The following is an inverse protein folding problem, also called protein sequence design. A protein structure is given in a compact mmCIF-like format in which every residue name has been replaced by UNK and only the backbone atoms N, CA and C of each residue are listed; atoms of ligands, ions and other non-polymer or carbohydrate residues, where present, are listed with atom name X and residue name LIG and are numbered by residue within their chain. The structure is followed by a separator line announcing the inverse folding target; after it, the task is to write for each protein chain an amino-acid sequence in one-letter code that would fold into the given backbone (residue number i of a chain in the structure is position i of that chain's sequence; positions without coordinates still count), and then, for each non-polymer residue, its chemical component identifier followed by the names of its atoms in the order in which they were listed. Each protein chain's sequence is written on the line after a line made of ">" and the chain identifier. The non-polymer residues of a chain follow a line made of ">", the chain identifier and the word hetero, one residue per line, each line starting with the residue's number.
data_IF_807006613102
#
_entry.id   IF_807006613102
#
_cell.length_a   1.000
_cell.length_b   1.000
_cell.length_c   1.000
_cell.angle_alpha   90.00
_cell.angle_beta   90.00
_cell.angle_gamma   90.00
#
_symmetry.space_group_name_H-M   'P 1'
#
loop_
_entity.id
_entity.type
_entity.pdbx_description
1 polymer ?
#
# COMPACT_ATOMS: atom_id res chain seq x y z
N UNK A 1 -53.39 -4.77 -39.17
CA UNK A 1 -52.20 -5.43 -39.40
C UNK A 1 -51.15 -4.59 -39.72
N UNK A 2 -50.49 -4.04 -39.57
CA UNK A 2 -49.52 -3.35 -39.88
C UNK A 2 -48.12 -2.76 -39.17
N UNK A 3 -47.24 -3.78 -39.71
CA UNK A 3 -45.67 -4.07 -38.58
C UNK A 3 -45.26 -2.88 -39.22
N UNK A 4 -44.84 -1.95 -38.01
CA UNK A 4 -44.03 -0.85 -38.29
C UNK A 4 -42.58 -1.75 -38.24
N UNK A 5 -42.04 -1.25 -39.20
CA UNK A 5 -40.88 -1.92 -39.68
C UNK A 5 -39.71 -0.80 -38.74
N UNK A 6 -39.27 -0.78 -37.66
CA UNK A 6 -38.35 0.12 -37.26
C UNK A 6 -36.99 -0.44 -37.92
N UNK A 7 -36.24 0.80 -38.55
CA UNK A 7 -35.41 0.34 -38.65
C UNK A 7 -34.04 1.20 -37.73
N UNK A 8 -32.73 0.42 -37.38
CA UNK A 8 -32.07 0.98 -36.72
C UNK A 8 -31.68 2.39 -36.69
N UNK A 9 -31.65 3.21 -36.08
CA UNK A 9 -31.05 4.76 -35.88
C UNK A 9 -29.41 4.44 -36.27
N UNK A 10 -28.96 4.62 -37.30
CA UNK A 10 -27.50 5.00 -37.21
C UNK A 10 -27.13 5.57 -35.96
N UNK A 11 -26.18 5.23 -35.44
CA UNK A 11 -25.23 5.93 -34.08
C UNK A 11 -24.85 7.18 -34.37
N UNK A 12 -25.11 8.24 -34.15
CA UNK A 12 -24.08 9.59 -34.29
C UNK A 12 -22.61 9.22 -34.23
N UNK A 13 -21.56 9.96 -34.53
CA UNK A 13 -19.95 9.44 -34.17
C UNK A 13 -19.94 9.79 -32.55
N UNK A 14 -20.06 9.03 -31.99
CA UNK A 14 -20.11 9.04 -30.64
C UNK A 14 -18.44 10.14 -30.07
N UNK A 15 -19.11 10.95 -28.78
CA UNK A 15 -18.68 11.67 -28.10
C UNK A 15 -17.63 10.54 -26.77
N UNK A 16 -16.27 10.74 -27.31
CA UNK A 16 -15.49 9.65 -26.15
C UNK A 16 -15.79 9.68 -24.46
N UNK A 17 -16.41 8.73 -24.30
CA UNK A 17 -17.03 8.58 -22.98
C UNK A 17 -15.65 8.19 -22.05
N UNK A 18 -15.45 8.90 -20.57
CA UNK A 18 -14.42 8.26 -19.59
C UNK A 18 -14.91 8.58 -18.78
N UNK A 19 -14.62 7.83 -17.82
CA UNK A 19 -15.18 7.26 -16.12
C UNK A 19 -13.75 7.63 -15.33
N UNK A 20 -13.65 8.89 -15.02
CA UNK A 20 -12.56 9.03 -13.72
C UNK A 20 -13.04 8.67 -12.33
N UNK A 21 -12.51 7.52 -12.05
CA UNK A 21 -12.99 6.61 -10.66
C UNK A 21 -11.89 7.25 -9.89
N UNK A 22 -12.26 7.61 -8.37
CA UNK A 22 -11.61 7.38 -7.26
C UNK A 22 -11.95 6.48 -5.93
N UNK A 23 -10.97 5.20 -6.61
CA UNK A 23 -11.72 3.78 -5.52
C UNK A 23 -11.18 4.04 -3.79
N UNK A 24 -12.08 3.38 -3.45
CA UNK A 24 -11.55 3.30 -1.76
C UNK A 24 -11.48 4.47 -0.85
N UNK A 25 -10.40 4.34 0.30
CA UNK A 25 -10.92 5.06 0.61
C UNK A 25 -9.85 6.22 0.28
N UNK A 26 -9.20 6.68 -0.31
CA UNK A 26 -8.44 7.13 -1.15
C UNK A 26 -8.89 8.81 -1.45
N UNK A 27 -8.93 9.54 -0.30
CA UNK A 27 -9.32 10.74 -0.15
C UNK A 27 -8.84 12.04 -1.47
N UNK A 28 -7.60 11.76 -1.80
CA UNK A 28 -6.68 12.47 -2.89
C UNK A 28 -7.81 13.01 -4.10
N UNK A 29 -8.70 14.12 -4.19
CA UNK A 29 -9.08 14.06 -5.37
C UNK A 29 -8.66 15.11 -6.12
N UNK A 30 -8.00 16.57 -5.78
CA UNK A 30 -7.25 17.10 -6.30
C UNK A 30 -6.77 16.81 -8.37
N UNK A 31 -6.25 15.86 -7.94
CA UNK A 31 -5.64 15.37 -9.45
C UNK A 31 -6.85 14.69 -10.14
N UNK A 32 -7.49 14.11 -9.76
CA UNK A 32 -9.00 13.62 -10.58
C UNK A 32 -9.44 14.85 -11.12
N UNK A 33 -10.02 15.76 -10.46
CA UNK A 33 -10.73 16.31 -10.83
C UNK A 33 -10.22 17.81 -11.91
N UNK A 34 -9.18 17.69 -11.56
CA UNK A 34 -7.82 17.92 -12.74
C UNK A 34 -7.91 17.31 -13.96
N UNK A 35 -7.90 15.95 -13.97
CA UNK A 35 -8.27 15.63 -14.99
C UNK A 35 -9.35 15.00 -16.11
N UNK A 36 -10.44 15.28 -15.19
CA UNK A 36 -11.79 15.45 -15.16
C UNK A 36 -12.20 16.76 -16.09
N UNK A 37 -11.68 17.69 -15.91
CA UNK A 37 -11.79 19.31 -16.34
C UNK A 37 -11.29 19.21 -17.48
N UNK A 38 -9.63 18.60 -17.56
CA UNK A 38 -8.64 18.93 -19.12
C UNK A 38 -9.51 17.51 -20.03
N UNK A 39 -10.10 16.55 -19.56
CA UNK A 39 -10.69 15.79 -20.56
C UNK A 39 -11.82 16.11 -21.51
N UNK A 40 -12.67 17.05 -20.35
CA UNK A 40 -14.31 17.81 -20.54
C UNK A 40 -13.78 18.63 -21.53
N UNK A 41 -13.02 19.63 -21.15
CA UNK A 41 -12.09 20.48 -22.12
C UNK A 41 -11.39 20.33 -23.21
N UNK A 42 -11.09 18.74 -23.64
CA UNK A 42 -11.07 18.66 -24.63
C UNK A 42 -12.39 17.89 -25.52
N UNK A 43 -13.08 17.96 -25.19
CA UNK A 43 -14.92 17.60 -25.76
C UNK A 43 -15.21 16.24 -24.99
N UNK A 44 -14.37 15.37 -23.99
CA UNK A 44 -14.97 14.62 -23.92
C UNK A 44 -15.89 14.47 -23.35
N UNK A 45 -16.61 13.45 -22.93
CA UNK A 45 -18.13 12.90 -21.65
C UNK A 45 -16.88 12.79 -20.50
N UNK A 46 -17.07 13.61 -19.31
CA UNK A 46 -16.53 12.47 -18.37
C UNK A 46 -17.60 12.04 -17.33
N UNK A 47 -17.76 10.88 -16.88
CA UNK A 47 -17.92 10.18 -15.60
C UNK A 47 -17.58 10.35 -14.66
N UNK A 48 -17.66 11.23 -13.52
CA UNK A 48 -16.77 11.21 -12.46
C UNK A 48 -17.36 10.39 -11.26
N UNK A 49 -17.10 9.61 -10.53
CA UNK A 49 -17.19 8.60 -9.56
C UNK A 49 -17.34 9.16 -8.33
N UNK A 50 -16.42 10.07 -7.50
CA UNK A 50 -17.11 10.86 -6.60
C UNK A 50 -15.97 9.47 -5.78
N UNK A 51 -15.35 10.49 -4.50
CA UNK A 51 -14.76 9.93 -3.49
C UNK A 51 -15.52 8.34 -3.42
N UNK A 52 -14.42 7.49 -2.91
CA UNK A 52 -15.00 5.95 -2.22
C UNK A 52 -15.80 5.15 -2.80
N UNK A 53 -16.05 5.22 -4.18
CA UNK A 53 -16.30 4.40 -4.93
C UNK A 53 -15.55 2.91 -4.88
N UNK A 54 -16.36 2.29 -4.29
CA UNK A 54 -15.89 0.90 -4.47
C UNK A 54 -15.47 0.05 -5.85
N UNK A 55 -14.30 -0.85 -5.93
CA UNK A 55 -14.12 -1.53 -7.04
C UNK A 55 -15.14 -1.72 -7.98
N UNK A 56 -15.89 -2.46 -7.15
CA UNK A 56 -17.44 -3.58 -8.05
C UNK A 56 -18.27 -1.89 -8.44
N UNK A 57 -18.39 -1.31 -8.11
CA UNK A 57 -19.43 0.31 -8.22
C UNK A 57 -18.45 1.19 -9.29
N UNK A 58 -17.36 0.43 -9.75
CA UNK A 58 -16.76 1.83 -10.36
C UNK A 58 -16.66 0.69 -12.03
N UNK A 59 -16.71 -0.55 -11.71
CA UNK A 59 -16.88 -1.78 -12.81
C UNK A 59 -18.37 -1.42 -13.36
N UNK A 60 -19.12 -1.63 -12.38
CA UNK A 60 -20.58 -1.28 -12.76
C UNK A 60 -21.14 0.06 -13.75
N UNK A 61 -20.73 1.13 -13.07
CA UNK A 61 -20.80 2.19 -13.44
C UNK A 61 -20.08 2.21 -14.98
N UNK A 62 -18.97 2.26 -15.25
CA UNK A 62 -18.05 1.77 -16.82
C UNK A 62 -18.53 1.19 -17.44
N UNK A 63 -19.47 0.27 -16.95
CA UNK A 63 -20.07 -0.58 -17.88
C UNK A 63 -21.34 -0.16 -18.28
N UNK A 64 -22.57 0.36 -17.54
CA UNK A 64 -23.77 0.99 -17.76
C UNK A 64 -23.68 2.34 -17.94
N UNK A 65 -22.98 3.00 -18.00
CA UNK A 65 -22.27 4.32 -18.81
C UNK A 65 -21.79 4.19 -19.96
N UNK A 66 -21.17 2.86 -20.40
CA UNK A 66 -20.89 2.53 -21.94
C UNK A 66 -19.65 3.07 -22.18
N UNK A 67 -18.68 3.53 -21.25
CA UNK A 67 -17.49 4.20 -20.98
C UNK A 67 -16.40 3.98 -22.15
N UNK A 68 -15.98 4.25 -22.83
CA UNK A 68 -14.22 3.87 -23.92
C UNK A 68 -12.95 3.83 -23.23
N UNK A 69 -13.15 4.34 -21.82
CA UNK A 69 -11.92 4.64 -21.15
C UNK A 69 -12.23 4.88 -19.51
N UNK A 70 -11.53 3.64 -18.70
CA UNK A 70 -12.25 4.14 -17.30
C UNK A 70 -10.09 4.42 -16.91
N UNK A 71 -10.10 5.83 -16.87
CA UNK A 71 -8.88 6.36 -15.78
C UNK A 71 -9.29 6.65 -14.21
N UNK A 72 -8.13 5.42 -13.37
CA UNK A 72 -8.07 5.65 -11.82
C UNK A 72 -7.19 6.71 -11.59
N UNK A 73 -7.46 7.78 -10.57
CA UNK A 73 -6.47 8.82 -9.57
C UNK A 73 -6.64 7.68 -8.60
N UNK A 74 -5.12 7.01 -8.22
CA UNK A 74 -4.91 6.24 -7.08
C UNK A 74 -3.48 7.02 -6.64
N UNK A 75 -3.61 7.56 -5.43
CA UNK A 75 -2.82 7.80 -4.40
C UNK A 75 -2.57 7.04 -3.16
N UNK A 76 -3.40 5.98 -2.88
CA UNK A 76 -3.31 5.55 -1.73
C UNK A 76 -1.87 4.32 -1.78
N UNK A 77 -1.53 4.18 -3.01
CA UNK A 77 -0.66 2.63 -2.71
C UNK A 77 -1.05 1.54 -3.41
N UNK A 78 -2.52 1.41 -3.08
CA UNK A 78 -2.96 0.27 -3.41
C UNK A 78 -3.41 -0.07 -4.82
N UNK A 79 -2.52 0.55 -5.81
CA UNK A 79 -2.56 0.46 -7.44
C UNK A 79 -2.64 -0.39 -7.69
N UNK A 80 -1.61 -1.80 -7.88
CA UNK A 80 -1.70 -3.36 -8.16
C UNK A 80 -2.72 -3.99 -7.93
N UNK A 81 -3.90 -3.98 -6.76
CA UNK A 81 -4.65 -4.66 -5.87
C UNK A 81 -5.96 -4.03 -6.82
N UNK A 82 -6.09 -2.42 -6.42
CA UNK A 82 -7.36 -1.94 -7.18
C UNK A 82 -7.14 -2.50 -8.75
N UNK A 83 -6.52 -2.31 -9.41
CA UNK A 83 -6.30 -2.63 -10.29
C UNK A 83 -6.47 -4.27 -11.28
N UNK A 84 -5.92 -4.90 -10.05
CA UNK A 84 -6.36 -6.44 -10.33
C UNK A 84 -7.86 -6.80 -10.53
N UNK A 85 -8.56 -6.59 -9.15
CA UNK A 85 -10.02 -6.49 -8.78
C UNK A 85 -10.48 -5.85 -9.98
N UNK A 86 -10.12 -5.01 -10.22
CA UNK A 86 -10.79 -3.70 -11.31
C UNK A 86 -11.07 -4.80 -12.97
N UNK A 87 -9.85 -5.30 -12.88
CA UNK A 87 -9.58 -6.29 -14.45
C UNK A 87 -10.50 -7.65 -14.07
N UNK A 88 -10.94 -8.09 -12.61
CA UNK A 88 -11.52 -9.13 -12.66
C UNK A 88 -13.01 -9.06 -12.55
N UNK A 89 -13.25 -7.70 -11.85
CA UNK A 89 -14.93 -7.34 -11.81
C UNK A 89 -15.05 -6.89 -13.91
N UNK A 90 -14.51 -5.84 -14.25
CA UNK A 90 -14.53 -6.04 -15.54
C UNK A 90 -14.52 -7.30 -16.77
N UNK A 91 -13.87 -8.39 -16.37
CA UNK A 91 -13.61 -9.79 -16.81
C UNK A 91 -14.86 -10.64 -16.68
N UNK A 92 -15.70 -10.46 -15.35
CA UNK A 92 -16.98 -10.97 -14.62
C UNK A 92 -18.12 -10.28 -15.35
N UNK A 93 -17.99 -9.11 -16.14
CA UNK A 93 -19.01 -8.70 -16.43
C UNK A 93 -18.84 -8.83 -18.31
N UNK A 94 -17.64 -9.21 -18.61
CA UNK A 94 -17.40 -9.58 -20.26
C UNK A 94 -17.12 -8.14 -21.03
N UNK A 95 -16.84 -7.18 -20.17
CA UNK A 95 -16.56 -5.65 -20.31
C UNK A 95 -14.84 -5.99 -20.36
N UNK A 96 -14.66 -4.97 -21.80
CA UNK A 96 -13.05 -5.37 -22.40
C UNK A 96 -13.04 -3.56 -22.44
N UNK A 97 -12.72 -2.94 -21.46
CA UNK A 97 -12.84 -1.71 -21.42
C UNK A 97 -11.09 -0.89 -20.91
N UNK A 98 -10.38 -0.23 -21.80
CA UNK A 98 -9.06 0.09 -21.35
C UNK A 98 -8.55 0.60 -20.03
N UNK A 99 -7.71 0.16 -19.20
CA UNK A 99 -7.26 1.54 -18.31
C UNK A 99 -6.51 2.00 -18.02
N UNK A 100 -6.68 3.16 -17.65
CA UNK A 100 -5.33 3.97 -17.66
C UNK A 100 -5.33 4.81 -16.23
N UNK A 101 -3.98 4.66 -14.94
CA UNK A 101 -3.93 4.98 -14.06
C UNK A 101 -3.21 6.15 -13.78
N UNK A 102 -3.42 6.83 -12.95
CA UNK A 102 -2.82 8.05 -13.00
C UNK A 102 -2.36 8.28 -11.31
N UNK A 103 -1.52 9.22 -10.64
CA UNK A 103 -1.40 9.45 -9.04
C UNK A 103 0.54 9.56 -9.04
N UNK A 104 0.20 8.94 -7.48
CA UNK A 104 1.93 8.47 -6.88
C UNK A 104 2.28 7.25 -7.24
N UNK A 105 2.41 6.93 -7.89
CA UNK A 105 2.79 5.21 -8.47
C UNK A 105 4.50 5.39 -8.82
N UNK A 106 5.25 4.71 -7.67
CA UNK A 106 6.41 4.16 -7.90
C UNK A 106 6.56 3.62 -9.18
N UNK A 107 7.64 4.45 -9.84
CA UNK A 107 8.21 3.60 -11.27
C UNK A 107 8.70 2.51 -11.50
N UNK A 108 8.73 1.68 -10.46
CA UNK A 108 8.93 0.32 -10.30
C UNK A 108 8.01 -0.84 -10.57
N UNK A 109 6.11 -0.02 -10.52
CA UNK A 109 5.47 -0.42 -10.49
C UNK A 109 4.26 -0.65 -11.61
N UNK A 110 5.08 0.23 -12.71
CA UNK A 110 4.63 0.54 -13.65
C UNK A 110 4.55 -0.36 -14.76
N UNK A 111 5.97 -1.46 -14.93
CA UNK A 111 5.58 -2.93 -15.43
C UNK A 111 4.74 -3.67 -15.04
N UNK A 112 4.60 -3.71 -13.92
CA UNK A 112 3.07 -4.89 -13.18
C UNK A 112 2.31 -4.43 -13.14
N UNK A 113 1.82 -3.38 -13.17
CA UNK A 113 0.22 -2.28 -13.81
C UNK A 113 0.36 -2.71 -15.21
N UNK A 114 1.14 -2.62 -16.30
CA UNK A 114 1.10 -2.87 -17.75
C UNK A 114 0.66 -4.32 -18.04
N UNK A 115 1.81 -5.33 -16.85
CA UNK A 115 0.99 -6.37 -17.08
C UNK A 115 -0.30 -7.07 -16.28
N UNK A 116 -0.66 -6.65 -15.48
CA UNK A 116 -2.15 -6.74 -15.47
C UNK A 116 -3.04 -6.37 -16.09
N UNK A 117 -2.78 -5.61 -17.24
CA UNK A 117 -3.95 -5.07 -18.20
C UNK A 117 -4.23 -3.57 -18.22
N UNK A 118 -3.32 -2.66 -17.46
CA UNK A 118 -3.09 -1.44 -17.57
C UNK A 118 -2.66 -0.70 -18.68
N UNK A 119 -3.52 -0.47 -19.50
CA UNK A 119 -3.07 0.63 -21.09
C UNK A 119 -2.28 1.76 -20.63
N UNK A 120 -2.09 2.66 -19.58
CA UNK A 120 -1.19 3.74 -19.32
C UNK A 120 -0.86 3.95 -18.12
N UNK A 121 -0.14 4.29 -17.56
CA UNK A 121 0.41 4.71 -16.01
C UNK A 121 0.91 6.29 -16.43
N UNK A 122 0.33 7.37 -15.44
CA UNK A 122 0.69 8.61 -15.48
C UNK A 122 1.15 8.98 -14.03
N UNK A 123 1.91 9.54 -13.70
CA UNK A 123 3.31 10.18 -12.49
C UNK A 123 2.25 11.62 -12.29
N UNK A 124 2.80 12.26 -11.24
CA UNK A 124 2.45 14.02 -10.88
C UNK A 124 3.06 14.64 -11.56
N UNK A 125 4.06 14.44 -12.59
CA UNK A 125 4.59 15.31 -13.50
C UNK A 125 4.60 15.03 -14.91
N UNK A 126 3.38 14.13 -14.90
CA UNK A 126 2.67 13.66 -16.36
C UNK A 126 2.01 15.07 -17.01
N UNK A 127 2.18 15.41 -18.31
CA UNK A 127 1.57 16.39 -18.45
C UNK A 127 -0.14 16.17 -19.10
N UNK A 128 -0.88 17.32 -19.09
CA UNK A 128 -2.06 16.98 -19.42
C UNK A 128 -2.70 16.59 -20.34
N UNK A 129 -2.11 17.13 -21.18
CA UNK A 129 -1.86 16.92 -22.86
C UNK A 129 -1.78 15.42 -23.41
N UNK A 130 -0.53 14.85 -22.42
CA UNK A 130 -0.84 13.68 -22.94
C UNK A 130 -1.56 12.34 -22.57
N UNK A 131 -2.28 12.81 -21.27
CA UNK A 131 -3.25 12.16 -20.71
C UNK A 131 -4.38 12.17 -21.98
N UNK A 132 -4.61 13.04 -22.37
CA UNK A 132 -5.42 13.68 -23.23
C UNK A 132 -5.02 12.50 -24.44
N UNK A 133 -4.25 13.39 -24.94
CA UNK A 133 -4.06 12.18 -26.49
C UNK A 133 -4.05 10.23 -26.20
N UNK A 134 -3.32 10.23 -24.96
CA UNK A 134 -3.58 8.67 -24.55
C UNK A 134 -5.11 7.98 -24.52
N UNK A 135 -5.60 8.70 -23.78
CA UNK A 135 -6.99 8.62 -23.68
C UNK A 135 -8.04 8.49 -25.36
N UNK A 136 -7.51 9.63 -26.44
CA UNK A 136 -8.32 9.49 -27.12
C UNK A 136 -7.17 8.65 -27.96
N UNK A 137 -6.45 7.98 -28.22
CA UNK A 137 -5.77 6.73 -29.26
C UNK A 137 -6.27 5.44 -28.43
N UNK A 138 -6.50 5.52 -26.84
CA UNK A 138 -7.76 4.02 -26.49
C UNK A 138 -8.90 4.03 -27.15
N UNK A 139 -9.56 4.82 -26.93
CA UNK A 139 -11.02 5.35 -27.34
C UNK A 139 -11.47 4.88 -28.60
N UNK A 140 -10.55 5.35 -29.50
CA UNK A 140 -9.84 4.85 -31.04
C UNK A 140 -9.68 3.49 -31.93
N UNK A 141 -8.49 2.81 -30.55
CA UNK A 141 -8.18 1.77 -30.96
C UNK A 141 -7.92 1.05 -29.69
N UNK A 142 -8.77 0.07 -29.17
CA UNK A 142 -8.87 -0.45 -27.77
C UNK A 142 -7.45 -1.31 -27.62
N UNK A 143 -7.14 -1.56 -28.76
CA UNK A 143 -5.88 -2.84 -28.64
C UNK A 143 -4.49 -1.96 -29.18
N UNK A 144 -4.15 -0.52 -28.90
CA UNK A 144 -3.13 0.04 -29.33
C UNK A 144 -2.37 0.27 -27.35
N UNK A 145 -1.22 -0.70 -27.51
CA UNK A 145 -0.88 -0.01 -25.98
C UNK A 145 0.64 0.98 -26.68
N UNK A 146 -0.30 1.81 -26.18
CA UNK A 146 1.27 3.24 -26.22
C UNK A 146 1.76 2.89 -25.72
N UNK A 147 2.93 3.22 -26.50
CA UNK A 147 4.80 3.70 -25.80
C UNK A 147 4.98 4.82 -25.43
N UNK A 148 4.00 5.69 -24.41
CA UNK A 148 4.83 6.79 -23.54
C UNK A 148 5.99 6.56 -23.46
N UNK A 149 7.07 7.13 -23.98
CA UNK A 149 8.32 6.73 -23.49
C UNK A 149 8.90 7.18 -22.17
N UNK A 150 9.03 6.83 -21.62
CA UNK A 150 9.96 7.25 -20.06
C UNK A 150 11.30 7.62 -20.83
N UNK A 151 11.54 8.66 -20.02
CA UNK A 151 12.95 9.66 -20.16
C UNK A 151 13.91 8.60 -19.66
N UNK A 152 15.23 7.97 -20.48
CA UNK A 152 15.73 7.03 -19.79
C UNK A 152 16.52 7.36 -18.40
N UNK A 153 16.53 7.10 -17.57
CA UNK A 153 17.37 6.73 -16.31
C UNK A 153 18.11 5.25 -16.09
N UNK A 154 18.84 5.20 -16.18
CA UNK A 154 20.35 4.07 -16.11
C UNK A 154 20.15 3.95 -14.21
N UNK A 155 20.15 2.37 -14.14
CA UNK A 155 20.78 2.02 -13.01
C UNK A 155 19.43 1.85 -12.06
N UNK A 156 18.58 1.28 -11.82
CA UNK A 156 17.71 0.33 -10.58
C UNK A 156 17.45 -0.58 -10.91
N UNK A 157 18.74 -1.58 -10.39
CA UNK A 157 18.02 -2.97 -10.88
C UNK A 157 17.47 -3.51 -9.14
N UNK A 158 16.75 -4.12 -9.89
CA UNK A 158 15.33 -4.50 -8.65
C UNK A 158 16.15 -5.40 -8.15
N UNK A 159 15.85 -4.20 -6.86
CA UNK A 159 16.40 -5.33 -5.52
C UNK A 159 15.25 -6.00 -4.64
N UNK A 160 15.96 -6.69 -4.71
CA UNK A 160 14.18 -7.88 -4.40
C UNK A 160 14.17 -7.29 -2.88
N UNK A 161 12.43 -6.81 -1.95
CA UNK A 161 12.18 -6.15 -1.07
C UNK A 161 12.51 -7.22 0.24
N UNK A 162 11.94 -7.03 1.26
CA UNK A 162 12.35 -7.34 2.45
C UNK A 162 11.29 -8.28 2.59
N UNK A 163 11.51 -9.80 2.27
CA UNK A 163 10.68 -11.26 3.01
C UNK A 163 9.82 -11.39 4.06
N UNK A 164 9.02 -10.03 4.49
CA UNK A 164 8.27 -10.46 5.44
C UNK A 164 6.94 -11.07 5.32
N UNK A 165 7.05 -11.93 6.58
CA UNK A 165 6.17 -12.76 6.61
C UNK A 165 4.85 -12.26 7.39
N UNK A 166 4.85 -11.33 7.92
CA UNK A 166 3.37 -10.46 9.25
C UNK A 166 3.95 -9.23 9.48
N UNK A 167 3.56 -8.18 9.98
CA UNK A 167 3.42 -6.96 10.79
C UNK A 167 3.39 -8.53 12.35
N UNK A 168 4.98 -8.33 12.79
CA UNK A 168 5.03 -8.92 13.93
C UNK A 168 4.18 -8.13 15.30
N UNK A 169 4.82 -6.50 15.87
CA UNK A 169 4.18 -6.21 16.79
C UNK A 169 4.22 -3.92 16.34
N UNK A 170 3.55 -3.86 17.12
CA UNK A 170 3.73 -1.94 17.06
C UNK A 170 4.43 -1.67 18.96
N UNK A 171 5.41 -1.08 18.67
CA UNK A 171 6.02 -0.56 19.61
C UNK A 171 5.52 0.87 20.15
N UNK A 172 4.92 0.68 21.62
CA UNK A 172 4.49 2.32 21.97
C UNK A 172 6.01 2.71 23.22
N UNK A 173 6.87 3.26 23.41
CA UNK A 173 7.60 4.18 24.14
C UNK A 173 6.69 4.62 25.00
N UNK A 174 6.67 4.42 26.72
CA UNK A 174 6.01 4.53 27.71
C UNK A 174 6.94 5.08 29.13
N UNK A 175 6.70 6.06 29.60
CA UNK A 175 6.89 6.74 31.00
C UNK A 175 6.87 5.61 32.18
N UNK A 176 5.77 5.28 32.47
CA UNK A 176 4.96 4.25 33.44
C UNK A 176 4.64 2.88 32.73
N UNK A 177 4.97 2.01 32.29
CA UNK A 177 4.74 0.95 31.97
C UNK A 177 3.42 0.42 32.49
N UNK A 178 3.29 0.46 34.06
CA UNK A 178 2.02 -0.39 34.73
C UNK A 178 0.91 -0.03 34.50
N UNK A 179 0.81 1.58 34.62
CA UNK A 179 -0.27 2.64 34.38
C UNK A 179 -0.79 2.17 32.84
N UNK A 180 0.33 1.90 31.70
CA UNK A 180 -0.34 2.24 30.74
C UNK A 180 -0.61 0.35 30.04
N UNK A 181 -0.08 -0.55 30.67
CA UNK A 181 -0.93 -2.11 31.25
C UNK A 181 -2.44 -1.64 31.42
N UNK A 182 -2.79 -0.86 32.59
CA UNK A 182 -3.89 -0.84 33.25
C UNK A 182 -5.25 0.08 32.33
N UNK A 183 -4.57 0.82 31.82
CA UNK A 183 -5.17 1.83 31.18
C UNK A 183 -5.46 1.22 29.41
N UNK A 184 -4.68 -0.02 28.77
CA UNK A 184 -4.67 -0.64 27.48
C UNK A 184 -6.18 -2.06 28.16
N UNK A 185 -5.28 -2.41 29.39
CA UNK A 185 -6.63 -3.61 29.74
C UNK A 185 -8.16 -2.83 30.18
N UNK A 186 -8.04 -1.68 31.00
CA UNK A 186 -9.46 -1.10 31.08
C UNK A 186 -10.22 -0.76 29.86
N UNK A 187 -9.85 0.29 28.62
CA UNK A 187 -9.86 0.01 27.63
C UNK A 187 -10.68 -0.61 26.22
N UNK A 188 -9.68 -1.69 26.02
CA UNK A 188 -9.49 -2.36 25.27
C UNK A 188 -10.17 -3.65 25.79
N UNK A 189 -10.01 -3.74 27.20
CA UNK A 189 -10.26 -5.30 26.78
C UNK A 189 -9.56 -6.24 27.25
N UNK A 190 -8.37 -6.04 26.75
CA UNK A 190 -7.18 -6.94 25.93
C UNK A 190 -6.39 -6.96 27.30
N UNK A 191 -5.81 -8.50 28.21
CA UNK A 191 -5.14 -8.96 29.31
C UNK A 191 -3.42 -8.24 28.61
N UNK A 192 -2.38 -8.34 29.31
CA UNK A 192 -0.98 -8.42 29.15
C UNK A 192 -0.49 -10.01 28.76
N UNK A 193 -0.28 -10.21 28.00
CA UNK A 193 0.33 -11.49 27.60
C UNK A 193 1.51 -12.09 27.85
N UNK A 194 2.14 -11.10 28.10
CA UNK A 194 3.35 -11.20 28.56
C UNK A 194 4.37 -10.03 28.78
N UNK A 195 5.20 -9.92 29.94
CA UNK A 195 5.99 -9.29 30.76
C UNK A 195 7.28 -9.45 30.75
N UNK A 196 8.45 -8.86 30.06
CA UNK A 196 9.85 -9.21 30.85
C UNK A 196 10.77 -7.75 30.75
N UNK A 197 11.71 -8.08 31.35
CA UNK A 197 12.77 -6.78 31.16
C UNK A 197 13.70 -7.43 30.35
N UNK A 198 14.62 -6.81 29.22
CA UNK A 198 15.43 -6.91 28.17
C UNK A 198 16.55 -6.32 28.40
N UNK A 199 17.64 -7.37 28.99
CA UNK A 199 18.91 -6.37 29.60
C UNK A 199 19.75 -5.96 28.19
N UNK A 200 19.89 -6.35 27.38
CA UNK A 200 20.18 -6.23 25.97
C UNK A 200 20.37 -4.79 25.36
N UNK A 201 19.12 -4.27 25.47
CA UNK A 201 18.05 -3.32 25.14
C UNK A 201 18.08 -2.28 26.69
N UNK A 202 17.89 -2.55 27.54
CA UNK A 202 17.53 -1.90 28.85
C UNK A 202 16.50 -1.07 28.65
N UNK A 203 15.56 -2.03 28.40
CA UNK A 203 13.91 -2.20 28.62
C UNK A 203 13.30 -2.95 29.06
N UNK A 204 12.09 -2.44 30.32
CA UNK A 204 10.92 -2.81 30.64
C UNK A 204 9.91 -3.50 29.07
N UNK A 205 9.73 -4.59 28.72
CA UNK A 205 8.72 -4.67 27.59
C UNK A 205 7.32 -5.53 28.15
N UNK A 206 6.47 -5.27 27.42
CA UNK A 206 4.90 -5.72 27.95
C UNK A 206 4.42 -6.13 26.72
N UNK A 207 3.67 -7.26 26.20
CA UNK A 207 2.91 -7.40 25.11
C UNK A 207 1.44 -7.91 25.30
N UNK A 208 0.92 -7.22 24.66
CA UNK A 208 -0.58 -7.55 24.00
C UNK A 208 -0.91 -7.87 22.76
N UNK A 209 -1.29 -9.61 22.74
CA UNK A 209 -0.65 -10.34 21.66
C UNK A 209 -2.38 -10.75 21.15
N UNK A 210 -2.70 -10.30 19.42
CA UNK A 210 -3.88 -10.12 19.02
C UNK A 210 -3.98 -11.53 18.06
N UNK A 211 -5.27 -11.99 17.90
CA UNK A 211 -5.79 -13.59 17.05
C UNK A 211 -4.89 -13.43 16.08
N UNK A 212 -4.67 -12.34 15.30
CA UNK A 212 -3.90 -12.92 13.97
C UNK A 212 -2.44 -12.82 13.91
N UNK A 213 -2.31 -12.80 14.97
CA UNK A 213 -0.48 -13.15 15.57
C UNK A 213 0.98 -11.92 15.75
N UNK A 214 -0.49 -10.66 15.43
CA UNK A 214 0.63 -9.19 15.56
C UNK A 214 0.34 -8.67 17.40
N UNK A 215 1.18 -8.32 17.70
CA UNK A 215 1.16 -7.53 19.60
C UNK A 215 0.99 -6.08 19.30
N UNK A 216 0.71 -5.84 20.44
CA UNK A 216 1.06 -4.45 20.71
C UNK A 216 2.08 -4.44 21.93
N UNK A 217 3.23 -3.82 21.69
CA UNK A 217 4.14 -3.40 22.78
C UNK A 217 4.30 -2.51 23.57
N UNK A 218 4.46 -2.34 24.80
CA UNK A 218 4.63 -1.33 25.38
C UNK A 218 6.50 -1.76 26.32
N UNK A 219 7.18 -0.14 26.30
CA UNK A 219 8.54 -0.20 25.74
C UNK A 219 9.00 0.78 27.01
N UNK A 220 9.43 0.79 28.14
CA UNK A 220 9.93 1.64 29.26
C UNK A 220 11.20 1.39 29.07
N UNK A 221 11.85 2.61 29.76
CA UNK A 221 13.25 2.57 29.28
C UNK A 221 14.02 2.48 30.80
N UNK A 222 14.99 1.60 31.25
CA UNK A 222 15.39 1.26 32.35
C UNK A 222 17.05 1.02 32.31
N UNK A 223 17.28 2.95 32.39
CA UNK A 223 18.82 3.19 32.05
C UNK A 223 19.52 3.16 30.36
N UNK A 224 18.27 3.19 29.65
CA UNK A 224 18.42 3.43 28.23
C UNK A 224 18.41 5.05 27.83
N UNK A 225 19.37 5.54 27.71
CA UNK A 225 19.29 6.97 27.08
C UNK A 225 18.35 7.43 26.03
N UNK A 226 19.15 6.76 24.66
CA UNK A 226 18.00 6.74 23.52
C UNK A 226 16.40 7.05 23.58
N UNK A 227 15.81 6.01 24.87
CA UNK A 227 14.46 5.67 24.94
C UNK A 227 14.03 7.02 25.96
N UNK A 228 15.10 7.20 26.84
CA UNK A 228 14.48 8.50 27.74
C UNK A 228 14.79 9.91 26.95
N UNK A 229 15.70 10.23 26.20
CA UNK A 229 15.21 11.30 25.26
C UNK A 229 14.49 11.63 24.34
N UNK A 230 13.82 9.87 23.82
CA UNK A 230 12.79 9.93 23.10
C UNK A 230 11.62 10.62 23.99
N UNK A 231 11.45 9.89 24.81
CA UNK A 231 10.25 10.49 25.85
C UNK A 231 10.38 11.71 26.50
N UNK A 232 11.64 12.31 26.57
CA UNK A 232 11.25 13.71 27.04
C UNK A 232 10.96 14.73 25.52
N UNK A 233 11.15 14.34 24.82
CA UNK A 233 11.01 15.16 22.68
C UNK A 233 9.48 14.66 22.69
N UNK A 234 9.08 13.65 22.72
CA UNK A 234 7.65 12.67 22.69
C UNK A 234 6.47 12.61 23.52
N UNK A 235 7.42 12.32 24.49
CA UNK A 235 6.18 11.96 25.46
C UNK A 235 5.70 10.35 25.07
N UNK A 236 5.07 10.07 25.62
CA UNK A 236 4.16 8.77 25.69
C UNK A 236 3.64 8.61 23.75
N UNK A 237 4.79 7.67 23.47
CA UNK A 237 4.19 7.62 21.89
C UNK A 237 4.87 6.31 21.02
N UNK A 238 4.08 5.99 19.85
CA UNK A 238 4.52 5.12 18.87
C UNK A 238 6.25 5.14 18.20
N UNK A 239 6.98 4.18 18.97
CA UNK A 239 8.17 4.28 18.90
C UNK A 239 8.67 3.36 17.25
N UNK A 240 8.66 2.37 17.15
CA UNK A 240 8.92 1.43 15.70
C UNK A 240 7.33 0.85 15.40
N UNK A 241 8.06 0.34 14.20
CA UNK A 241 7.03 -1.24 13.56
C UNK A 241 8.15 -2.01 13.23
N UNK A 242 7.47 -3.44 14.04
CA UNK A 242 8.02 -4.41 13.62
C UNK A 242 7.53 -5.89 12.63
N UNK A 243 8.72 -6.27 11.47
CA UNK A 243 8.53 -7.18 10.66
C UNK A 243 9.13 -8.48 10.98
N UNK A 244 8.73 -9.87 10.49
CA UNK A 244 8.53 -10.60 11.12
C UNK A 244 9.68 -11.33 9.70
N UNK A 245 10.79 -11.95 9.82
CA UNK A 245 11.67 -12.63 8.91
C UNK A 245 11.89 -13.73 9.37
N UNK A 246 12.63 -14.62 8.44
CA UNK A 246 12.79 -16.09 8.40
C UNK A 246 14.57 -15.89 9.07
N UNK A 247 15.00 -15.39 7.82
CA UNK A 247 16.78 -15.70 8.14
C UNK A 247 17.11 -13.98 8.16
N UNK A 248 16.97 -13.85 9.71
CA UNK A 248 17.56 -11.99 9.87
C UNK A 248 19.11 -12.21 9.64
N UNK A 249 19.92 -12.69 9.91
CA UNK A 249 21.04 -13.11 9.63
C UNK A 249 21.85 -12.89 8.21
N UNK A 250 21.40 -13.18 6.72
CA UNK A 250 21.04 -13.56 5.68
C UNK A 250 20.70 -12.06 4.95
N UNK A 251 19.61 -11.50 5.97
CA UNK A 251 19.15 -10.64 5.35
C UNK A 251 19.89 -8.86 5.81
N UNK A 252 19.77 -9.03 6.75
CA UNK A 252 21.08 -7.79 7.20
C UNK A 252 22.08 -7.99 6.25
N UNK A 253 22.97 -9.23 5.78
CA UNK A 253 24.22 -9.00 5.08
C UNK A 253 23.54 -8.55 4.11
N UNK A 254 22.45 -8.81 3.39
CA UNK A 254 22.13 -8.40 2.24
C UNK A 254 21.70 -6.94 1.63
N UNK A 255 21.14 -6.85 2.97
CA UNK A 255 20.69 -4.94 3.46
C UNK A 255 22.09 -3.98 3.34
N UNK A 256 23.05 -4.44 4.02
CA UNK A 256 24.18 -3.52 4.18
C UNK A 256 24.88 -3.98 2.74
N UNK A 257 25.09 -5.15 2.00
CA UNK A 257 25.34 -5.02 0.80
C UNK A 257 24.92 -4.28 -0.09
N UNK A 258 23.64 -3.86 0.28
CA UNK A 258 22.80 -3.05 -1.08
C UNK A 258 22.66 -1.58 -0.24
N UNK A 259 23.80 -1.41 0.51
CA UNK A 259 23.95 -0.02 1.27
C UNK A 259 22.55 0.55 2.18
N UNK A 260 21.67 -0.63 2.40
CA UNK A 260 20.79 0.29 3.43
C UNK A 260 20.82 0.64 4.76
N UNK A 261 20.85 1.87 5.04
CA UNK A 261 20.76 2.52 6.27
C UNK A 261 20.58 1.68 7.64
N UNK A 262 21.65 0.69 8.59
CA UNK A 262 21.02 0.34 9.47
C UNK A 262 21.66 0.80 10.69
N UNK A 263 20.82 0.50 11.43
CA UNK A 263 21.44 0.82 13.27
C UNK A 263 22.06 -0.53 13.23
N UNK A 264 21.21 -1.08 13.52
CA UNK A 264 21.94 -3.06 13.87
C UNK A 264 22.63 -3.74 12.55
N UNK A 265 24.23 -3.63 12.38
CA UNK A 265 24.84 -4.61 11.71
C UNK A 265 24.83 -6.20 11.27
N UNK A 266 24.70 -6.48 13.24
CA UNK A 266 24.22 -7.92 13.45
C UNK A 266 22.58 -8.25 14.04
N UNK A 267 22.24 -9.03 14.22
CA UNK A 267 21.24 -8.94 15.02
C UNK A 267 21.94 -9.24 16.69
N UNK A 268 20.11 -8.53 17.25
CA UNK A 268 20.91 -8.77 18.80
C UNK A 268 19.71 -9.62 19.09
N UNK A 269 19.79 -10.26 21.02
CA UNK A 269 18.81 -10.58 21.42
C UNK A 269 17.80 -9.60 21.70
N UNK A 270 16.84 -9.84 21.30
CA UNK A 270 15.04 -9.39 21.71
C UNK A 270 14.49 -9.68 22.60
N UNK A 271 12.66 -9.19 23.10
CA UNK A 271 12.03 -9.65 23.58
C UNK A 271 11.69 -11.17 23.17
N UNK A 272 11.08 -12.13 24.16
CA UNK A 272 10.46 -13.27 23.62
C UNK A 272 11.53 -14.26 23.14
N UNK A 273 12.64 -14.49 23.79
CA UNK A 273 13.80 -14.43 23.01
C UNK A 273 14.64 -14.47 21.61
N UNK A 274 13.60 -13.71 20.82
CA UNK A 274 13.72 -13.55 19.52
C UNK A 274 14.79 -12.93 18.93
N UNK A 275 15.62 -12.94 18.14
CA UNK A 275 16.64 -12.10 17.24
C UNK A 275 16.01 -10.76 16.87
N UNK A 276 16.34 -10.16 16.96
CA UNK A 276 16.17 -8.67 16.85
C UNK A 276 17.10 -7.76 15.72
N UNK A 277 16.74 -7.14 14.89
CA UNK A 277 18.16 -5.34 14.39
C UNK A 277 17.10 -4.41 13.85
N UNK A 278 17.25 -3.33 13.91
CA UNK A 278 17.31 -2.02 13.41
C UNK A 278 17.67 -1.46 12.25
N UNK A 279 16.92 -1.14 11.61
CA UNK A 279 16.85 -0.48 10.65
C UNK A 279 17.41 1.58 11.02
N UNK A 280 17.84 2.43 10.36
CA UNK A 280 17.69 3.49 10.34
C UNK A 280 16.61 3.96 9.79
N UNK A 281 16.40 5.13 10.61
CA UNK A 281 15.37 5.77 10.19
C UNK A 281 15.00 6.61 8.79
N UNK A 282 16.23 6.83 8.43
CA UNK A 282 16.28 7.13 7.07
C UNK A 282 16.09 6.26 5.97
N UNK A 283 16.09 4.88 6.18
CA UNK A 283 15.93 3.88 5.18
C UNK A 283 14.18 3.69 5.08
N UNK A 284 13.24 4.09 5.97
CA UNK A 284 11.88 3.72 5.72
C UNK A 284 11.25 5.06 6.37
N UNK A 285 11.45 6.35 5.60
CA UNK A 285 10.38 7.42 5.35
C UNK A 285 10.49 8.28 6.98
N UNK A 286 11.84 7.78 7.89
CA UNK A 286 11.48 8.52 8.98
C UNK A 286 10.95 7.94 10.23
N UNK A 287 10.24 6.64 9.91
CA UNK A 287 9.79 5.63 10.55
C UNK A 287 11.29 4.20 11.37
N UNK A 288 11.47 4.22 12.42
CA UNK A 288 11.82 2.95 13.18
C UNK A 288 11.76 1.35 12.69
N UNK A 289 12.50 0.90 11.76
CA UNK A 289 11.80 -0.36 11.48
C UNK A 289 12.57 -1.46 12.20
N UNK A 290 11.82 -2.33 13.41
CA UNK A 290 12.39 -3.68 13.55
C UNK A 290 12.64 -4.71 12.53
N UNK A 291 13.26 -5.78 12.76
CA UNK A 291 13.06 -7.04 11.98
C UNK A 291 13.36 -8.07 13.24
N UNK A 292 12.77 -9.45 13.27
CA UNK A 292 12.13 -9.92 14.04
C UNK A 292 12.16 -11.49 13.09
N UNK A 293 13.42 -12.20 13.83
CA UNK A 293 13.28 -13.63 13.70
C UNK A 293 12.71 -14.47 15.04
N UNK A 294 12.29 -15.16 14.56
CA UNK A 294 11.29 -16.08 15.69
C UNK A 294 12.18 -17.40 16.29
N UNK A 295 12.33 -16.86 17.62
CA UNK A 295 13.29 -18.45 18.69
C UNK A 295 11.78 -19.32 18.03
N UNK A 296 11.95 -20.25 17.36
CA UNK A 296 11.08 -21.41 17.31
C UNK A 296 11.08 -21.93 18.51
N UNK A 297 10.65 -21.69 19.41
CA UNK A 297 9.94 -22.79 20.46
C UNK A 297 9.26 -24.56 19.67
N UNK A 298 10.00 -25.32 20.03
CA UNK A 298 9.52 -26.30 18.93
C UNK A 298 8.24 -26.67 19.58
N UNK A 299 6.86 -26.91 19.05
CA UNK A 299 5.59 -26.96 19.41
C UNK A 299 5.37 -28.41 18.97
N UNK A 300 6.04 -29.21 19.83
CA UNK A 300 5.81 -30.68 19.73
C UNK A 300 4.57 -30.98 20.12
N UNK A 301 3.86 -29.97 21.58
CA UNK A 301 3.33 -30.59 22.54
C UNK A 301 2.05 -29.93 23.08
N UNK A 302 1.38 -29.47 21.70
CA UNK A 302 -0.26 -29.17 21.51
C UNK A 302 -0.89 -30.26 21.29
N UNK A 303 -0.80 -31.24 20.87
CA UNK A 303 -1.64 -32.02 20.31
C UNK A 303 -1.91 -33.40 21.55
N UNK A 304 -1.34 -33.33 22.85
CA UNK A 304 -1.52 -34.36 23.42
C UNK A 304 -1.93 -33.78 25.14
N UNK A 305 -3.37 -33.17 25.08
CA UNK A 305 -3.89 -32.74 26.20
C UNK A 305 -5.19 -32.52 25.65
#
# INVERSE_FOLDING_TARGET
>A
METANRQPTAASPGRIRVLVGKPGLDGHDRGARVIAAALRDAGMEVVYTGLRATVPAIAAAAVQEDVDVIGLSILSGAHESICRRLNEELSRREARIPIVVGGIIPAADFAKLKDLGVAAVFGPESPLAAVVETVRELATNPNATSTATSPSQSHLHAREGIPATRLDHTAICVRDIDASIALIEDLLGQKVAHKEFVPAQKVQAAFFDFPNGASLELVAPQGNDGLEKFLQKRGDALHHLALRVRDLDALLARLDSAGVPLIDKVSRPGARGHKVAFLHPKAFGGTLLELVEAHEENHEDAAAR
#
